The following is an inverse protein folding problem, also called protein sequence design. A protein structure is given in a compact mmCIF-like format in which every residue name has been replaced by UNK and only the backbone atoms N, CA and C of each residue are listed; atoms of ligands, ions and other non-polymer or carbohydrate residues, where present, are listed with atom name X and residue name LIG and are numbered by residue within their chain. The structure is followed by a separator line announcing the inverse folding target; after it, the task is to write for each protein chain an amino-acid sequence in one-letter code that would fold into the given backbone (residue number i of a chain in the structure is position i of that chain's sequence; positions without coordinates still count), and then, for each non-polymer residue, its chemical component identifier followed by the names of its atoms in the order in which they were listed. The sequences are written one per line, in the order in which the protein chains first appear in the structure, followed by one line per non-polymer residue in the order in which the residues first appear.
data_IF_040471270189
#
_entry.id   IF_040471270189
#
_cell.length_a   1.000
_cell.length_b   1.000
_cell.length_c   1.000
_cell.angle_alpha   90.00
_cell.angle_beta   90.00
_cell.angle_gamma   90.00
#
_symmetry.space_group_name_H-M   'P 1'
#
loop_
_entity.id
_entity.type
_entity.pdbx_description
1 polymer ?
#
# COMPACT_ATOMS: atom_id res chain seq x y z
N UNK A 1 -2.91 8.59 23.83
CA UNK A 1 -3.33 7.25 22.74
C UNK A 1 -4.41 6.33 24.35
N UNK A 2 -3.40 6.13 25.22
CA UNK A 2 -4.66 5.17 26.15
C UNK A 2 -5.76 6.27 27.05
N UNK A 3 -5.21 7.56 27.13
CA UNK A 3 -6.75 8.30 27.85
C UNK A 3 -7.52 7.95 26.67
N UNK A 4 -7.42 8.51 25.28
CA UNK A 4 -8.42 8.30 24.44
C UNK A 4 -9.25 6.84 24.47
N UNK A 5 -8.60 5.71 24.38
CA UNK A 5 -9.32 4.46 24.82
C UNK A 5 -9.90 4.63 25.73
N UNK A 6 -9.19 4.60 26.71
CA UNK A 6 -10.42 4.36 28.48
C UNK A 6 -11.43 5.23 28.00
N UNK A 7 -11.54 6.53 27.34
CA UNK A 7 -12.42 7.04 27.44
C UNK A 7 -13.09 7.02 26.39
N UNK A 8 -13.01 6.22 25.20
CA UNK A 8 -14.29 5.72 24.26
C UNK A 8 -14.52 4.39 24.89
N UNK A 9 -13.98 3.60 26.01
CA UNK A 9 -14.56 2.37 26.15
C UNK A 9 -15.48 2.64 27.38
N UNK A 10 -15.14 4.05 28.46
CA UNK A 10 -15.87 4.43 29.24
C UNK A 10 -17.75 5.16 28.05
N UNK A 11 -17.32 5.99 26.94
CA UNK A 11 -18.47 6.07 26.52
C UNK A 11 -19.11 5.06 25.98
N UNK A 12 -18.80 3.77 25.66
CA UNK A 12 -19.43 2.80 25.76
C UNK A 12 -19.30 2.41 24.07
N UNK A 13 -18.30 2.38 23.54
CA UNK A 13 -18.65 1.92 21.69
C UNK A 13 -18.40 0.57 22.22
N UNK A 14 -18.45 0.22 20.83
CA UNK A 14 -19.11 -1.31 20.19
C UNK A 14 -17.39 -1.87 19.68
N UNK A 15 -16.60 -1.08 19.25
CA UNK A 15 -15.40 -1.55 18.32
C UNK A 15 -14.35 0.07 18.45
N UNK A 16 -13.20 -0.66 18.43
CA UNK A 16 -12.30 1.26 18.51
C UNK A 16 -11.23 0.45 17.24
N UNK A 17 -11.31 1.79 16.08
CA UNK A 17 -10.43 1.60 15.42
C UNK A 17 -9.44 2.41 14.93
N UNK A 18 -8.22 1.59 14.92
CA UNK A 18 -6.55 2.33 14.85
C UNK A 18 -5.66 1.87 13.54
N UNK A 19 -5.73 3.31 13.42
CA UNK A 19 -4.98 3.17 11.72
C UNK A 19 -3.38 3.98 12.43
N UNK A 20 -3.03 3.31 13.56
CA UNK A 20 -2.22 3.95 13.70
C UNK A 20 -0.99 2.96 14.88
N UNK A 21 0.41 2.90 14.87
CA UNK A 21 1.60 1.95 15.12
C UNK A 21 2.61 2.18 15.62
N UNK A 22 3.80 1.82 16.45
CA UNK A 22 4.43 1.89 16.66
C UNK A 22 5.64 0.39 16.78
N UNK A 23 6.75 1.07 16.27
CA UNK A 23 7.41 -0.51 15.87
C UNK A 23 8.64 -0.43 16.35
N UNK A 24 8.97 -1.79 17.10
CA UNK A 24 10.17 -2.12 18.45
C UNK A 24 9.61 -2.08 19.38
N UNK A 25 8.71 -1.71 19.71
CA UNK A 25 8.25 -1.67 21.15
C UNK A 25 8.05 -2.76 21.96
N UNK A 26 8.44 -3.09 22.87
CA UNK A 26 7.58 -4.58 23.72
C UNK A 26 6.43 -3.74 24.33
N UNK A 27 5.41 -5.23 24.57
CA UNK A 27 4.35 -4.99 24.97
C UNK A 27 3.95 -3.91 26.41
N UNK A 28 4.36 -4.17 27.30
CA UNK A 28 4.58 -3.40 28.34
C UNK A 28 4.78 -1.83 28.07
N UNK A 29 5.23 -1.56 26.80
CA UNK A 29 5.34 -0.54 26.40
C UNK A 29 5.13 0.32 25.88
N UNK A 30 4.09 -0.60 24.76
CA UNK A 30 3.00 -0.45 24.03
C UNK A 30 1.74 -0.04 24.39
N UNK A 31 1.54 1.41 24.93
CA UNK A 31 0.44 2.19 24.42
C UNK A 31 -0.88 1.75 24.04
N UNK A 32 -0.21 1.59 22.82
CA UNK A 32 -1.60 0.74 22.01
C UNK A 32 -2.41 -0.35 22.51
N UNK A 33 -1.40 -1.37 22.26
CA UNK A 33 -1.36 -2.97 23.27
C UNK A 33 -1.97 -3.06 24.13
N UNK A 34 -1.92 -1.93 25.74
CA UNK A 34 -1.97 -1.74 26.64
C UNK A 34 -3.71 -1.07 26.90
N UNK A 35 -3.67 -0.16 26.19
CA UNK A 35 -5.22 0.62 25.67
C UNK A 35 -6.32 -0.68 25.24
N UNK A 36 -5.81 -1.70 24.13
CA UNK A 36 -6.52 -2.85 23.75
C UNK A 36 -6.66 -3.88 24.50
N UNK A 37 -5.75 -4.14 25.29
CA UNK A 37 -5.97 -5.11 26.08
C UNK A 37 -6.95 -4.63 27.54
N UNK A 38 -6.78 -3.59 28.02
CA UNK A 38 -8.02 -2.79 28.20
C UNK A 38 -9.43 -2.57 28.15
N UNK A 39 -9.46 -2.42 26.64
CA UNK A 39 -10.67 -2.28 26.20
C UNK A 39 -11.16 -3.97 25.81
N UNK A 40 -10.34 -4.77 25.47
CA UNK A 40 -10.55 -6.95 25.46
C UNK A 40 -11.57 -6.83 26.89
N UNK A 41 -10.89 -6.57 27.97
CA UNK A 41 -11.14 -6.93 29.07
C UNK A 41 -12.86 -6.25 29.34
N UNK A 42 -12.97 -5.48 28.75
CA UNK A 42 -14.57 -4.69 28.45
C UNK A 42 -15.31 -5.32 27.14
N UNK A 43 -14.82 -6.42 26.72
CA UNK A 43 -15.29 -7.15 25.45
C UNK A 43 -15.78 -6.30 24.14
N UNK A 44 -14.63 -4.90 24.04
CA UNK A 44 -14.46 -4.35 23.16
C UNK A 44 -13.62 -4.49 22.11
N UNK A 45 -13.71 -4.92 21.27
CA UNK A 45 -12.46 -5.23 20.20
C UNK A 45 -11.80 -3.81 19.29
N UNK A 46 -10.72 -4.17 19.17
CA UNK A 46 -9.83 -3.22 19.21
C UNK A 46 -9.25 -3.74 17.45
N UNK A 47 -9.39 -3.06 16.63
CA UNK A 47 -8.71 -3.40 15.09
C UNK A 47 -7.76 -2.13 15.36
N UNK A 48 -6.60 -2.60 14.32
CA UNK A 48 -5.27 -1.98 14.18
C UNK A 48 -5.01 -2.15 12.81
N UNK A 49 -3.91 -1.37 11.96
CA UNK A 49 -3.33 -1.17 11.29
C UNK A 49 -1.73 -2.02 11.35
N UNK A 50 -1.69 -3.21 10.26
CA UNK A 50 -0.96 -4.14 10.10
C UNK A 50 0.98 -2.87 10.05
N UNK A 51 0.96 -1.97 9.50
CA UNK A 51 1.59 -0.75 9.10
C UNK A 51 2.37 -0.95 7.62
N UNK A 52 3.08 -0.06 6.87
CA UNK A 52 3.43 0.29 5.54
C UNK A 52 4.96 -0.38 5.59
N UNK A 53 5.13 -0.94 6.46
CA UNK A 53 7.09 -1.44 6.52
C UNK A 53 7.32 -2.29 5.73
N UNK A 54 6.79 -3.44 5.13
CA UNK A 54 6.76 -4.35 4.18
C UNK A 54 7.62 -4.06 3.31
N UNK A 55 8.10 -5.05 2.20
CA UNK A 55 7.84 -6.24 2.71
C UNK A 55 8.54 -7.11 3.65
N UNK A 56 9.71 -6.90 4.30
CA UNK A 56 10.31 -7.77 4.96
C UNK A 56 10.07 -8.27 6.08
N UNK A 57 10.67 -9.37 6.15
CA UNK A 57 9.71 -10.40 7.61
C UNK A 57 9.71 -9.54 9.13
N UNK A 58 8.94 -8.96 10.16
CA UNK A 58 8.88 -8.78 11.36
C UNK A 58 8.45 -7.15 11.33
N UNK A 59 8.06 -6.69 9.87
CA UNK A 59 8.11 -5.11 10.09
C UNK A 59 6.39 -5.06 10.77
N UNK A 60 5.64 -5.71 10.89
CA UNK A 60 4.09 -5.27 10.89
C UNK A 60 4.46 -4.53 12.33
N UNK A 61 3.21 -3.91 12.69
CA UNK A 61 2.91 -3.07 14.13
C UNK A 61 1.76 -3.75 14.54
N UNK A 62 1.27 -3.25 15.55
CA UNK A 62 0.18 -3.84 16.51
C UNK A 62 -0.37 -5.30 16.80
N UNK A 63 0.63 -6.45 16.40
CA UNK A 63 0.35 -7.63 16.49
C UNK A 63 0.29 -8.15 17.93
N UNK A 64 -0.24 -7.46 18.55
CA UNK A 64 -0.76 -8.07 20.00
C UNK A 64 -1.94 -9.08 19.85
N UNK A 65 -1.88 -10.08 20.46
CA UNK A 65 -2.93 -11.28 20.64
C UNK A 65 -4.67 -11.14 20.66
N UNK A 66 -4.57 -9.46 21.59
CA UNK A 66 -6.22 -9.13 21.59
C UNK A 66 -6.24 -7.45 20.45
N UNK A 67 -5.56 -7.77 19.74
CA UNK A 67 -5.93 -6.63 18.55
C UNK A 67 -5.86 -7.21 16.83
N UNK A 68 -7.35 -7.17 16.66
CA UNK A 68 -6.99 -7.70 15.19
C UNK A 68 -6.61 -6.95 14.09
N UNK A 69 -5.10 -7.84 13.90
CA UNK A 69 -4.26 -6.63 13.00
C UNK A 69 -4.45 -6.76 11.28
N UNK A 70 -5.26 -5.24 10.86
CA UNK A 70 -5.39 -5.62 9.57
C UNK A 70 -4.25 -5.12 8.20
N UNK A 71 -4.23 -6.21 7.50
CA UNK A 71 -2.98 -6.16 6.65
C UNK A 71 -3.78 -5.29 5.18
N UNK A 72 -3.02 -4.56 4.14
CA UNK A 72 -3.63 -4.25 3.39
C UNK A 72 -3.63 -5.10 1.92
N UNK A 73 -4.39 -5.08 0.83
CA UNK A 73 -4.97 -5.89 -0.22
C UNK A 73 -5.00 -4.33 -1.60
N UNK A 74 -4.73 -4.97 -2.55
CA UNK A 74 -5.00 -3.96 -3.87
C UNK A 74 -6.57 -4.61 -4.56
N UNK A 75 -7.20 -4.06 -4.94
CA UNK A 75 -8.46 -4.22 -5.85
C UNK A 75 -8.31 -4.33 -6.71
N UNK A 76 -9.20 -4.82 -7.70
CA UNK A 76 -8.97 -5.39 -8.68
C UNK A 76 -9.39 -4.26 -9.53
N UNK A 77 -9.48 -2.37 -9.04
CA UNK A 77 -9.71 -1.56 -9.68
C UNK A 77 -7.89 -0.98 -10.37
N UNK A 78 -7.77 -0.46 -11.53
CA UNK A 78 -6.67 0.04 -12.16
C UNK A 78 -6.78 1.66 -12.82
N UNK A 79 -6.17 2.61 -12.29
CA UNK A 79 -5.87 3.32 -12.74
C UNK A 79 -4.87 3.84 -14.09
N UNK A 80 -4.96 4.29 -15.40
CA UNK A 80 -4.19 4.01 -16.30
C UNK A 80 -3.89 5.57 -17.29
N UNK A 81 -3.01 5.47 -17.83
CA UNK A 81 -2.03 6.53 -18.80
C UNK A 81 -1.94 5.45 -19.66
N UNK A 82 -2.68 5.39 -20.77
CA UNK A 82 -2.78 4.60 -22.09
C UNK A 82 -1.65 5.20 -23.03
N UNK A 83 -0.75 4.74 -23.35
CA UNK A 83 0.21 5.08 -24.66
C UNK A 83 -0.15 4.63 -25.69
N UNK A 84 -0.24 5.65 -27.10
CA UNK A 84 -0.35 5.44 -28.37
C UNK A 84 0.94 5.40 -28.87
N UNK A 85 1.89 5.05 -29.61
CA UNK A 85 3.24 5.30 -30.10
C UNK A 85 2.76 5.65 -31.59
N UNK A 86 3.81 5.98 -31.98
CA UNK A 86 2.92 7.04 -33.69
C UNK A 86 3.30 5.54 -34.53
N UNK A 87 3.42 4.49 -34.28
CA UNK A 87 3.08 3.02 -35.13
C UNK A 87 2.08 2.32 -35.28
N UNK A 88 0.61 3.36 -34.22
CA UNK A 88 -0.45 2.30 -33.55
C UNK A 88 -0.24 1.39 -32.62
N UNK A 89 0.56 1.08 -32.05
CA UNK A 89 0.86 0.26 -31.12
C UNK A 89 0.30 1.04 -29.71
N UNK A 90 -0.37 0.37 -28.96
CA UNK A 90 -1.29 0.83 -27.53
C UNK A 90 -0.39 0.32 -26.94
N UNK A 91 -0.18 0.94 -25.36
CA UNK A 91 0.53 0.51 -24.26
C UNK A 91 -0.37 0.67 -23.26
N UNK A 92 -0.82 0.36 -21.92
CA UNK A 92 -1.00 0.37 -20.99
C UNK A 92 -0.25 0.26 -20.00
N UNK A 93 0.14 1.88 -19.37
CA UNK A 93 0.64 2.22 -18.47
C UNK A 93 -0.12 2.53 -16.90
N UNK A 94 0.86 2.34 -15.84
CA UNK A 94 -0.28 3.18 -14.58
C UNK A 94 0.09 4.65 -14.43
N UNK A 95 -1.26 5.46 -14.46
CA UNK A 95 -1.43 6.82 -14.53
C UNK A 95 -2.19 7.54 -12.82
N UNK A 96 -1.87 8.13 -12.57
CA UNK A 96 -3.19 8.96 -11.54
C UNK A 96 -3.13 10.35 -11.50
N UNK A 97 -2.56 11.02 -12.44
CA UNK A 97 -2.06 12.35 -12.76
C UNK A 97 -3.88 12.77 -12.91
N UNK A 98 -4.01 13.93 -11.95
CA UNK A 98 -5.52 14.52 -11.81
C UNK A 98 -6.24 15.21 -13.09
N UNK A 99 -5.26 15.63 -14.18
CA UNK A 99 -5.23 16.58 -14.88
C UNK A 99 -6.11 16.16 -16.43
N UNK A 100 -6.83 16.46 -17.54
CA UNK A 100 -7.03 15.88 -18.48
C UNK A 100 -5.95 16.69 -19.41
N UNK A 101 -4.42 16.27 -19.28
CA UNK A 101 -3.47 16.87 -20.17
C UNK A 101 -4.20 16.28 -21.62
N UNK A 102 -3.76 17.08 -22.61
CA UNK A 102 -3.82 16.54 -23.87
C UNK A 102 -2.21 16.80 -24.71
N UNK A 103 -1.49 15.43 -24.47
CA UNK A 103 -0.42 14.73 -24.93
C UNK A 103 -0.95 13.91 -26.58
N UNK A 104 -0.98 14.66 -27.64
CA UNK A 104 -0.98 14.36 -28.89
C UNK A 104 -0.17 14.69 -29.78
N UNK A 105 0.27 12.84 -30.66
CA UNK A 105 1.65 13.01 -31.43
C UNK A 105 2.74 13.93 -31.31
N UNK A 106 3.14 13.50 -29.72
CA UNK A 106 4.68 14.89 -29.31
C UNK A 106 5.83 13.71 -29.50
N UNK A 107 6.76 14.57 -29.55
CA UNK A 107 7.89 13.76 -29.46
C UNK A 107 8.36 13.33 -28.96
N UNK A 108 8.83 11.90 -28.89
CA UNK A 108 9.03 10.92 -27.65
C UNK A 108 10.62 10.68 -27.99
N UNK A 109 11.54 10.86 -26.80
CA UNK A 109 13.06 11.16 -26.54
C UNK A 109 12.94 10.12 -25.26
N UNK A 110 14.16 9.11 -25.86
CA UNK A 110 15.23 8.69 -25.11
C UNK A 110 17.13 8.66 -25.07
N UNK A 111 17.25 9.39 -24.25
CA UNK A 111 18.70 9.53 -24.32
C UNK A 111 19.73 8.84 -23.09
N UNK A 112 20.26 8.35 -23.02
CA UNK A 112 21.51 7.58 -22.47
C UNK A 112 21.85 8.55 -21.31
N UNK A 113 22.29 9.74 -21.91
CA UNK A 113 22.51 10.83 -20.75
C UNK A 113 21.73 11.46 -19.66
N UNK A 114 20.60 11.54 -20.00
CA UNK A 114 19.84 12.15 -19.38
C UNK A 114 18.86 11.17 -18.85
N UNK A 115 19.01 9.89 -18.86
CA UNK A 115 17.29 8.78 -19.39
C UNK A 115 17.14 8.53 -17.50
N UNK A 116 18.41 8.36 -16.80
CA UNK A 116 18.25 8.19 -15.11
C UNK A 116 17.09 9.37 -14.46
N UNK A 117 16.97 10.76 -15.13
CA UNK A 117 15.90 11.98 -15.17
C UNK A 117 16.21 12.10 -13.64
N UNK A 118 17.41 12.26 -12.97
CA UNK A 118 17.64 12.56 -11.41
C UNK A 118 18.68 13.86 -11.29
N UNK A 119 18.55 14.88 -12.37
CA UNK A 119 19.38 16.03 -12.41
C UNK A 119 18.48 17.09 -13.02
N UNK A 120 18.20 17.56 -12.65
CA UNK A 120 17.25 18.97 -13.42
C UNK A 120 18.28 20.01 -14.41
N UNK A 121 19.83 19.93 -13.72
CA UNK A 121 20.41 20.78 -14.62
C UNK A 121 21.23 19.66 -15.90
N UNK A 122 21.36 18.64 -15.83
CA UNK A 122 21.37 17.68 -17.19
C UNK A 122 19.90 18.13 -18.28
N UNK A 123 18.79 17.77 -17.29
CA UNK A 123 17.23 17.95 -18.31
C UNK A 123 16.95 18.93 -18.63
N UNK A 124 17.81 20.24 -18.20
CA UNK A 124 17.49 21.41 -18.80
C UNK A 124 18.13 22.16 -19.72
N UNK A 125 19.74 21.61 -19.71
CA UNK A 125 20.43 21.43 -21.03
C UNK A 125 20.21 20.97 -21.99
N UNK A 126 19.31 20.02 -22.11
CA UNK A 126 18.92 18.55 -23.24
C UNK A 126 17.76 19.69 -24.44
N UNK A 127 18.48 20.39 -25.33
CA UNK A 127 18.89 21.44 -26.67
C UNK A 127 16.81 21.50 -26.79
N UNK A 128 15.81 20.87 -26.06
CA UNK A 128 14.35 21.37 -26.64
C UNK A 128 13.30 20.51 -25.57
N UNK A 129 13.50 21.19 -24.13
CA UNK A 129 12.81 20.74 -23.38
C UNK A 129 11.11 21.05 -23.75
N UNK A 130 10.63 21.82 -24.27
CA UNK A 130 9.40 22.98 -24.94
C UNK A 130 9.13 21.93 -25.73
N UNK A 131 7.84 21.08 -25.24
CA UNK A 131 7.20 20.36 -26.17
C UNK A 131 7.53 19.35 -26.70
N UNK A 132 8.49 18.04 -25.55
CA UNK A 132 8.95 16.73 -25.71
C UNK A 132 8.15 15.98 -24.78
N UNK A 133 7.86 14.19 -25.12
CA UNK A 133 8.06 13.55 -24.01
C UNK A 133 8.72 12.56 -23.79
N UNK A 134 9.79 12.69 -22.31
CA UNK A 134 11.07 11.75 -21.95
C UNK A 134 11.02 10.75 -21.48
N UNK A 135 11.58 9.46 -21.55
CA UNK A 135 11.54 8.23 -20.81
C UNK A 135 12.47 8.26 -20.27
N UNK A 136 12.13 7.74 -18.73
CA UNK A 136 13.17 7.62 -17.22
C UNK A 136 13.35 6.53 -17.75
N UNK A 137 14.55 5.62 -16.90
CA UNK A 137 14.91 4.96 -16.73
C UNK A 137 14.47 4.92 -15.01
N UNK A 138 14.01 3.68 -14.56
CA UNK A 138 14.50 3.34 -12.86
C UNK A 138 15.68 2.49 -12.63
N UNK A 139 15.74 2.70 -11.32
CA UNK A 139 16.99 1.35 -11.23
C UNK A 139 16.14 -0.17 -11.46
N UNK A 140 17.54 -0.95 -12.19
CA UNK A 140 17.24 -2.25 -12.20
C UNK A 140 16.30 -3.21 -10.68
N UNK A 141 17.24 -2.71 -9.72
CA UNK A 141 16.78 -3.63 -8.39
C UNK A 141 15.79 -2.76 -7.85
N UNK A 142 14.79 -3.58 -7.24
CA UNK A 142 14.19 -2.69 -5.64
C UNK A 142 15.32 -2.41 -4.38
N UNK A 143 16.00 -1.57 -4.48
CA UNK A 143 16.96 -1.38 -3.12
C UNK A 143 16.00 -0.24 -2.34
N UNK A 144 16.18 -0.11 -1.30
CA UNK A 144 15.59 0.78 -0.34
C UNK A 144 16.32 2.28 0.03
N UNK A 145 17.55 2.03 -0.93
CA UNK A 145 19.18 2.50 0.04
C UNK A 145 19.15 3.65 -1.59
N UNK A 146 18.92 3.11 -2.92
CA UNK A 146 18.24 4.20 -4.38
C UNK A 146 17.79 5.32 -4.05
N UNK A 147 17.86 6.71 -3.55
CA UNK A 147 17.19 8.07 -3.67
C UNK A 147 17.32 8.58 -5.37
N UNK A 148 16.92 7.22 -6.35
CA UNK A 148 16.80 7.66 -7.59
C UNK A 148 15.14 6.96 -8.25
N UNK A 149 14.17 6.78 -6.74
CA UNK A 149 13.17 6.54 -7.14
C UNK A 149 12.28 7.44 -7.89
N UNK A 150 10.78 6.77 -8.57
CA UNK A 150 10.07 7.64 -9.35
C UNK A 150 9.95 8.84 -8.63
N UNK A 151 9.33 9.01 -7.50
CA UNK A 151 8.89 10.32 -6.80
C UNK A 151 10.35 11.42 -7.46
N UNK A 152 11.46 11.22 -6.86
CA UNK A 152 12.71 12.18 -7.18
C UNK A 152 12.82 12.06 -9.24
N UNK A 153 12.69 11.62 -9.68
CA UNK A 153 12.37 11.59 -11.26
C UNK A 153 11.35 12.21 -11.68
N UNK A 154 9.99 12.30 -10.72
CA UNK A 154 9.26 13.07 -11.51
C UNK A 154 9.62 14.43 -10.79
N UNK A 155 9.86 14.68 -9.47
CA UNK A 155 10.62 15.73 -8.96
C UNK A 155 11.49 16.66 -10.01
N UNK A 156 12.58 16.42 -10.15
CA UNK A 156 13.87 16.36 -11.67
C UNK A 156 13.07 17.11 -12.57
N UNK A 157 12.39 16.75 -13.10
CA UNK A 157 11.38 16.69 -13.74
C UNK A 157 10.64 18.21 -14.46
N UNK A 158 10.33 18.06 -13.14
CA UNK A 158 8.56 19.30 -12.45
C UNK A 158 9.25 20.44 -13.73
N UNK A 159 11.00 20.95 -13.83
CA UNK A 159 11.27 22.06 -13.68
C UNK A 159 11.83 22.24 -15.05
N UNK A 160 12.02 21.49 -15.55
CA UNK A 160 12.75 20.48 -17.00
C UNK A 160 12.08 21.55 -18.28
N UNK A 161 11.00 21.49 -18.01
CA UNK A 161 10.24 21.89 -19.33
C UNK A 161 9.63 20.89 -20.07
N UNK A 162 9.59 19.47 -19.92
CA UNK A 162 9.02 18.17 -20.50
C UNK A 162 7.47 18.24 -20.46
N UNK A 163 6.96 18.31 -21.33
CA UNK A 163 5.68 17.80 -21.61
C UNK A 163 4.87 17.12 -20.57
N UNK A 164 5.19 15.72 -20.54
CA UNK A 164 5.43 14.64 -19.98
C UNK A 164 6.41 13.38 -19.76
N UNK A 165 6.66 13.12 -18.76
CA UNK A 165 7.44 11.68 -18.66
C UNK A 165 6.57 10.27 -18.61
N UNK A 166 7.54 9.10 -19.74
CA UNK A 166 7.33 7.87 -19.19
C UNK A 166 8.31 7.29 -18.44
N UNK A 167 8.21 6.47 -17.42
CA UNK A 167 8.97 6.20 -16.46
C UNK A 167 8.56 4.55 -16.10
N UNK A 168 10.27 4.18 -16.32
CA UNK A 168 10.16 2.74 -16.46
C UNK A 168 10.67 2.03 -14.94
N UNK A 169 9.70 1.27 -14.26
CA UNK A 169 9.56 1.07 -13.28
C UNK A 169 9.38 -0.74 -12.69
N UNK A 170 10.00 -1.54 -12.12
CA UNK A 170 9.72 -2.54 -11.48
C UNK A 170 8.82 -2.55 -9.92
N UNK A 171 8.89 -1.56 -9.67
CA UNK A 171 8.95 -1.33 -8.29
C UNK A 171 7.56 -1.12 -8.04
N UNK A 172 6.73 -2.04 -7.40
CA UNK A 172 5.02 -1.74 -7.05
C UNK A 172 4.73 -0.71 -6.59
N UNK A 173 5.54 0.23 -5.72
CA UNK A 173 5.16 1.32 -5.43
C UNK A 173 5.11 2.36 -6.66
N UNK A 174 6.06 2.40 -7.48
CA UNK A 174 5.62 3.41 -8.78
C UNK A 174 4.48 3.30 -9.18
N UNK A 175 4.15 1.69 -9.13
CA UNK A 175 2.70 1.27 -10.14
C UNK A 175 1.70 1.47 -9.01
N UNK A 176 1.78 1.69 -7.96
CA UNK A 176 0.43 2.48 -7.21
C UNK A 176 0.65 3.78 -6.94
N UNK A 177 1.27 4.55 -7.05
CA UNK A 177 1.70 5.95 -6.06
C UNK A 177 0.32 6.82 -7.00
N UNK A 178 0.35 7.49 -5.73
CA UNK A 178 -1.10 8.69 -5.86
C UNK A 178 -0.49 9.93 -6.20
N UNK A 179 1.09 10.04 -6.01
CA UNK A 179 1.46 11.33 -6.16
C UNK A 179 1.81 11.56 -7.73
N UNK A 180 1.20 12.31 -8.47
CA UNK A 180 0.80 12.86 -9.72
C UNK A 180 1.40 13.84 -9.91
N UNK A 181 2.38 15.05 -9.80
CA UNK A 181 2.29 16.25 -10.06
C UNK A 181 2.77 16.60 -11.29
N UNK A 182 3.30 16.48 -12.35
CA UNK A 182 3.66 16.20 -13.72
C UNK A 182 2.63 14.90 -14.69
N UNK A 183 2.55 15.11 -16.00
CA UNK A 183 1.78 14.13 -16.69
C UNK A 183 2.86 13.14 -16.93
N UNK A 184 2.05 12.41 -16.37
CA UNK A 184 3.23 10.85 -16.63
C UNK A 184 2.86 9.51 -16.62
N UNK A 185 3.37 8.28 -17.09
CA UNK A 185 2.48 7.24 -16.98
C UNK A 185 4.18 6.13 -16.66
N UNK A 186 3.69 5.55 -16.10
CA UNK A 186 5.09 4.15 -15.49
C UNK A 186 4.45 3.37 -16.20
N UNK A 187 5.78 2.79 -16.84
CA UNK A 187 5.34 1.52 -17.15
C UNK A 187 6.56 0.36 -16.79
N UNK A 188 5.84 -1.04 -17.16
CA UNK A 188 6.74 -1.92 -16.51
C UNK A 188 7.78 -2.33 -17.90
N UNK A 189 9.10 -2.99 -17.31
CA UNK A 189 10.55 -3.91 -18.03
C UNK A 189 9.49 -4.25 -19.24
N UNK A 190 8.73 -4.89 -19.78
CA UNK A 190 8.36 -5.76 -20.57
C UNK A 190 7.49 -4.97 -21.40
N UNK A 191 6.92 -4.05 -21.30
CA UNK A 191 6.64 -2.33 -21.85
C UNK A 191 7.45 -1.71 -22.70
N UNK A 192 8.86 -1.39 -21.69
CA UNK A 192 9.51 -0.58 -21.94
C UNK A 192 10.65 -1.05 -22.94
N UNK A 193 11.08 -2.64 -23.28
CA UNK A 193 11.57 -2.89 -24.51
C UNK A 193 10.90 -2.45 -25.38
N UNK A 194 9.75 -2.70 -25.61
CA UNK A 194 8.55 -2.28 -26.81
C UNK A 194 8.62 -0.29 -27.03
N UNK A 195 8.84 -0.21 -25.97
CA UNK A 195 8.95 1.57 -26.33
C UNK A 195 10.55 2.04 -26.65
N UNK A 196 11.36 1.76 -26.15
CA UNK A 196 12.71 1.41 -26.14
C UNK A 196 13.25 1.14 -28.08
N UNK A 197 12.40 -0.14 -28.41
CA UNK A 197 12.91 -0.69 -29.87
C UNK A 197 12.30 0.46 -31.03
N UNK A 198 11.26 0.85 -30.54
CA UNK A 198 10.16 1.65 -31.46
C UNK A 198 10.60 3.33 -31.57
N UNK A 199 11.94 3.63 -30.62
CA UNK A 199 12.27 4.70 -30.36
C UNK A 199 13.83 4.47 -31.54
N UNK A 200 14.29 3.36 -31.13
CA UNK A 200 15.78 3.35 -32.35
C UNK A 200 15.20 2.64 -33.91
N UNK A 201 14.08 2.32 -34.23
CA UNK A 201 13.98 2.15 -35.50
C UNK A 201 13.61 3.49 -36.10
N UNK A 202 12.81 4.65 -35.56
CA UNK A 202 11.81 5.52 -35.65
C UNK A 202 12.99 7.06 -35.93
N UNK A 203 12.76 7.65 -36.52
CA UNK A 203 13.57 8.79 -37.34
C UNK A 203 12.95 9.85 -36.21
N UNK A 204 11.66 9.97 -36.28
CA UNK A 204 10.67 11.01 -35.41
C UNK A 204 9.76 10.11 -34.95
N UNK A 205 9.64 9.44 -33.67
CA UNK A 205 9.41 9.00 -32.51
C UNK A 205 8.24 9.94 -32.06
N UNK A 206 7.10 9.21 -32.19
CA UNK A 206 5.77 9.91 -31.69
C UNK A 206 5.20 9.31 -30.48
N UNK A 207 4.41 9.82 -29.69
CA UNK A 207 3.16 9.59 -28.25
C UNK A 207 2.22 10.45 -27.98
N UNK A 208 0.96 9.97 -27.95
CA UNK A 208 -0.09 10.13 -27.25
C UNK A 208 -0.29 9.50 -26.06
N UNK A 209 -0.59 10.14 -25.32
CA UNK A 209 -1.32 9.98 -24.18
C UNK A 209 -2.18 10.13 -23.49
N UNK A 210 -3.16 9.02 -23.22
CA UNK A 210 -4.67 9.42 -22.47
C UNK A 210 -4.72 9.49 -20.98
N UNK A 211 -5.06 10.33 -20.18
CA UNK A 211 -5.14 9.82 -18.82
C UNK A 211 -6.76 9.57 -18.12
N UNK A 212 -6.44 9.74 -16.75
CA UNK A 212 -8.58 9.85 -15.97
C UNK A 212 -9.07 8.38 -16.56
N UNK A 213 -8.09 7.45 -16.90
CA UNK A 213 -8.81 6.16 -17.39
C UNK A 213 -8.92 5.28 -16.35
N UNK A 214 -9.94 4.43 -15.85
CA UNK A 214 -10.28 3.65 -15.07
C UNK A 214 -10.93 2.25 -15.45
N UNK A 215 -10.06 1.31 -14.95
CA UNK A 215 -10.41 -0.42 -15.73
C UNK A 215 -10.30 -1.08 -14.37
N UNK A 216 -11.01 -2.47 -14.74
CA UNK A 216 -11.23 -3.79 -13.96
C UNK A 216 -10.07 -4.88 -14.14
N UNK A 217 -9.14 -4.70 -13.66
CA UNK A 217 -8.74 -5.68 -14.07
C UNK A 217 -8.83 -7.26 -13.90
N UNK A 218 -9.40 -7.74 -14.45
CA UNK A 218 -10.50 -9.10 -14.18
C UNK A 218 -9.59 -10.17 -14.90
N UNK A 219 -8.01 -9.96 -14.78
CA UNK A 219 -7.05 -10.81 -15.10
C UNK A 219 -5.71 -10.67 -13.55
N UNK A 220 -6.34 -9.79 -12.67
CA UNK A 220 -6.06 -10.01 -11.43
C UNK A 220 -6.56 -10.82 -10.94
N UNK A 221 -6.04 -12.39 -10.82
CA UNK A 221 -6.61 -13.27 -9.30
C UNK A 221 -5.60 -12.18 -7.98
N UNK A 222 -6.31 -11.92 -7.72
CA UNK A 222 -6.17 -11.50 -5.94
C UNK A 222 -5.10 -10.90 -5.60
N UNK A 223 -4.62 -10.30 -4.65
CA UNK A 223 -3.85 -9.08 -4.43
C UNK A 223 -2.26 -9.96 -4.65
N UNK A 224 -1.91 -9.78 -6.10
CA UNK A 224 -0.81 -10.67 -6.05
C UNK A 224 0.66 -10.11 -5.34
N UNK A 225 0.44 -9.09 -4.53
CA UNK A 225 1.85 -8.37 -3.50
C UNK A 225 1.41 -8.02 -2.50
N UNK A 226 1.76 -8.17 -1.72
CA UNK A 226 1.32 -6.81 -0.24
C UNK A 226 1.52 -5.57 -0.75
N UNK A 227 0.87 -4.84 -1.29
CA UNK A 227 0.67 -3.03 -1.24
C UNK A 227 0.69 -3.27 -0.36
N UNK A 228 1.88 -2.15 0.23
CA UNK A 228 1.53 -1.09 1.66
C UNK A 228 0.43 -0.94 1.86
N UNK A 229 0.35 -2.02 3.57
CA UNK A 229 -0.91 -1.95 4.36
C UNK A 229 -1.28 -0.34 4.99
N UNK A 230 -2.17 0.17 3.97
CA UNK A 230 -2.62 1.42 3.88
C UNK A 230 -3.75 1.59 4.87
N UNK A 231 -3.22 2.12 5.98
CA UNK A 231 -4.41 2.69 7.69
C UNK A 231 -5.96 2.62 6.80
N UNK A 232 -6.45 2.33 5.94
CA UNK A 232 -7.66 2.67 5.10
C UNK A 232 -8.56 1.94 5.35
N UNK A 233 -8.01 0.31 5.41
CA UNK A 233 -8.65 -0.94 5.57
C UNK A 233 -8.69 -1.38 7.08
N UNK A 234 -8.36 -0.31 8.21
CA UNK A 234 -9.10 -0.53 9.07
C UNK A 234 -10.33 -0.46 9.47
N UNK A 235 -10.95 0.76 9.24
CA UNK A 235 -12.22 1.31 8.93
C UNK A 235 -13.20 0.52 8.08
N UNK A 236 -12.44 -0.27 7.34
CA UNK A 236 -13.21 -0.89 6.77
C UNK A 236 -13.78 -2.63 7.61
N UNK A 237 -12.72 -2.33 7.73
CA UNK A 237 -12.36 -4.30 8.90
C UNK A 237 -13.40 -3.62 10.11
N UNK A 238 -13.57 -2.37 11.14
CA UNK A 238 -13.76 -2.78 12.14
C UNK A 238 -15.16 -1.97 11.68
N UNK A 239 -15.75 -1.75 10.48
CA UNK A 239 -17.41 -1.42 10.17
C UNK A 239 -17.83 -3.02 10.07
N UNK A 240 -17.04 -3.55 9.52
CA UNK A 240 -17.44 -5.19 8.92
C UNK A 240 -17.67 -5.84 10.45
N UNK A 241 -16.65 -5.98 11.59
CA UNK A 241 -16.86 -6.62 12.08
C UNK A 241 -17.62 -5.65 13.29
N UNK A 242 -18.28 -4.32 13.80
CA UNK A 242 -19.44 -3.55 13.85
C UNK A 242 -20.62 -4.04 13.60
N UNK A 243 -20.72 -4.60 12.22
CA UNK A 243 -21.83 -5.53 11.75
C UNK A 243 -22.52 -6.41 12.43
N UNK A 244 -20.44 -7.15 12.13
CA UNK A 244 -20.92 -8.88 13.02
C UNK A 244 -20.79 -8.81 14.54
N UNK A 245 -20.46 -7.76 15.58
CA UNK A 245 -20.42 -7.23 16.85
C UNK A 245 -22.06 -7.73 17.09
N UNK A 246 -23.22 -7.61 16.52
CA UNK A 246 -24.66 -7.55 15.90
C UNK A 246 -24.95 -9.28 16.31
N UNK A 247 -24.08 -10.09 15.78
CA UNK A 247 -24.06 -11.64 15.55
C UNK A 247 -22.82 -12.49 15.87
N UNK A 248 -21.75 -11.79 16.32
CA UNK A 248 -20.38 -12.77 17.11
C UNK A 248 -18.83 -13.61 15.74
N UNK A 249 -18.93 -12.84 14.81
CA UNK A 249 -17.81 -13.64 13.37
C UNK A 249 -16.70 -12.90 13.25
N UNK A 250 -16.23 -13.42 12.39
CA UNK A 250 -15.20 -13.35 11.05
C UNK A 250 -14.58 -14.51 10.15
N UNK A 251 -14.87 -14.57 9.68
CA UNK A 251 -14.56 -15.44 8.04
C UNK A 251 -13.58 -14.96 7.13
N UNK A 252 -12.43 -15.44 6.45
CA UNK A 252 -11.36 -15.02 5.51
C UNK A 252 -11.36 -15.98 4.56
N UNK A 253 -10.86 -15.41 3.38
CA UNK A 253 -10.67 -16.19 2.10
C UNK A 253 -9.58 -16.64 1.59
N UNK A 254 -9.05 -17.47 1.14
CA UNK A 254 -7.72 -17.13 0.17
C UNK A 254 -7.51 -17.82 -1.08
N UNK A 255 -7.08 -17.19 -1.61
CA UNK A 255 -6.92 -17.58 -3.26
C UNK A 255 -5.71 -17.21 -3.54
N UNK A 256 -4.50 -18.02 -3.98
CA UNK A 256 -3.09 -18.08 -4.43
C UNK A 256 -2.08 -17.40 -3.29
N UNK A 257 -0.99 -17.11 -3.51
CA UNK A 257 0.51 -18.14 -2.82
C UNK A 257 1.34 -17.03 -2.07
N UNK A 258 0.20 -15.59 -0.98
CA UNK A 258 0.80 -15.30 0.03
C UNK A 258 0.61 -16.25 1.11
N UNK A 259 1.68 -16.14 2.28
CA UNK A 259 1.67 -16.90 3.02
C UNK A 259 0.76 -16.04 4.32
N UNK A 260 0.55 -16.90 4.93
CA UNK A 260 0.06 -15.91 6.72
C UNK A 260 0.78 -14.87 7.32
N UNK A 261 1.88 -14.94 6.84
CA UNK A 261 2.76 -13.86 7.05
C UNK A 261 2.67 -12.20 6.42
N UNK A 262 1.91 -12.43 5.41
CA UNK A 262 1.69 -11.86 4.28
C UNK A 262 0.03 -11.02 4.47
N UNK A 263 -0.97 -11.98 4.39
CA UNK A 263 -2.42 -11.75 4.20
C UNK A 263 -3.14 -11.98 5.41
N UNK A 264 -2.31 -12.96 6.75
CA UNK A 264 -2.98 -13.65 7.88
C UNK A 264 -4.14 -14.63 7.33
N UNK A 265 -5.22 -14.56 7.48
CA UNK A 265 -6.16 -15.38 7.22
C UNK A 265 -6.84 -15.22 5.56
N UNK A 266 -6.31 -14.30 5.01
CA UNK A 266 -6.43 -13.79 3.54
C UNK A 266 -7.93 -12.59 3.98
N UNK A 267 -7.99 -12.34 2.77
CA UNK A 267 -9.39 -11.08 2.23
C UNK A 267 -10.86 -11.83 2.76
N UNK A 268 -11.06 -10.48 3.71
CA UNK A 268 -12.60 -10.43 4.43
C UNK A 268 -13.85 -10.63 3.48
N UNK A 269 -14.68 -11.85 3.78
CA UNK A 269 -15.94 -12.14 3.41
C UNK A 269 -17.05 -12.04 4.42
N UNK A 270 -17.69 -10.86 3.87
CA UNK A 270 -18.55 -10.44 4.82
C UNK A 270 -20.07 -10.96 5.11
N UNK A 271 -20.61 -11.70 3.63
CA UNK A 271 -21.31 -12.68 3.44
C UNK A 271 -21.26 -13.76 4.13
N UNK A 272 -19.68 -14.20 4.23
CA UNK A 272 -19.41 -15.66 4.63
C UNK A 272 -19.19 -15.45 6.49
N UNK A 273 -19.00 -14.75 6.57
CA UNK A 273 -18.50 -14.13 8.08
C UNK A 273 -20.37 -13.66 8.70
N UNK A 274 -21.41 -13.90 7.86
CA UNK A 274 -22.39 -13.62 8.66
C UNK A 274 -23.33 -15.25 9.15
N UNK A 275 -22.56 -16.50 8.89
CA UNK A 275 -22.65 -17.72 9.05
C UNK A 275 -21.25 -18.54 8.97
N UNK A 276 -20.60 -18.59 9.94
CA UNK A 276 -19.34 -19.11 10.14
C UNK A 276 -19.15 -20.72 10.05
N UNK A 277 -20.04 -21.38 10.33
CA UNK A 277 -20.58 -22.81 11.02
C UNK A 277 -19.87 -22.96 12.35
N UNK A 278 -18.29 -22.38 12.53
CA UNK A 278 -18.04 -22.92 14.13
C UNK A 278 -16.88 -21.42 14.21
N UNK A 279 -16.58 -21.28 15.45
CA UNK A 279 -16.22 -19.60 16.12
C UNK A 279 -15.31 -20.47 17.27
N UNK A 280 -14.09 -20.07 17.37
CA UNK A 280 -12.34 -19.72 17.94
C UNK A 280 -13.44 -18.81 19.04
N UNK A 281 -13.43 -19.47 19.88
CA UNK A 281 -14.26 -18.31 21.44
C UNK A 281 -12.95 -18.04 22.50
N UNK A 282 -13.08 -16.88 23.24
CA UNK A 282 -11.95 -16.75 24.43
C UNK A 282 -12.54 -15.43 25.17
N UNK A 283 -12.46 -15.88 25.74
CA UNK A 283 -12.17 -15.30 27.06
C UNK A 283 -11.82 -13.89 27.94
N UNK A 284 -11.79 -13.27 28.66
CA UNK A 284 -10.73 -12.20 29.35
C UNK A 284 -9.63 -13.07 29.82
N UNK A 285 -10.31 -13.80 30.83
CA UNK A 285 -9.51 -15.10 31.43
C UNK A 285 -8.54 -15.91 30.75
N UNK A 286 -8.91 -16.02 29.67
CA UNK A 286 -7.93 -16.63 27.99
C UNK A 286 -6.79 -15.46 27.95
N UNK A 287 -6.83 -14.41 28.14
CA UNK A 287 -5.76 -13.42 27.59
C UNK A 287 -4.84 -13.00 28.92
N UNK A 288 -5.54 -13.16 30.21
CA UNK A 288 -4.57 -12.92 31.25
C UNK A 288 -3.95 -13.97 31.24
N UNK A 289 -4.15 -15.35 31.31
CA UNK A 289 -3.39 -16.52 31.27
C UNK A 289 -2.46 -16.60 30.40
N UNK A 290 -2.85 -16.02 28.81
CA UNK A 290 -1.40 -15.71 28.03
C UNK A 290 -0.52 -14.91 28.47
N UNK A 291 -0.86 -13.73 29.31
CA UNK A 291 0.08 -13.39 29.64
C UNK A 291 0.86 -13.58 30.59
N UNK A 292 0.27 -14.12 31.71
CA UNK A 292 1.01 -14.72 32.63
C UNK A 292 1.90 -16.03 32.20
N UNK A 293 1.44 -16.78 31.67
CA UNK A 293 2.77 -17.83 30.67
C UNK A 293 3.99 -17.48 30.32
N UNK A 294 3.94 -16.10 30.17
CA UNK A 294 5.06 -15.52 29.55
C UNK A 294 6.36 -14.71 30.56
N UNK A 295 5.53 -14.88 31.42
CA UNK A 295 6.47 -14.28 32.70
C UNK A 295 6.62 -14.62 34.20
N UNK A 296 6.19 -16.40 34.14
CA UNK A 296 6.51 -16.98 35.26
C UNK A 296 6.50 -17.09 36.66
N UNK A 297 5.69 -15.38 37.06
CA UNK A 297 5.35 -15.17 37.90
C UNK A 297 3.58 -15.00 38.72
N UNK A 298 3.21 -14.53 39.58
CA UNK A 298 1.77 -14.92 40.38
C UNK A 298 1.41 -14.07 39.66
N UNK A 299 0.16 -14.25 39.00
CA UNK A 299 -0.56 -13.60 38.59
C UNK A 299 -1.89 -13.50 39.16
N UNK A 300 -1.34 -12.37 40.45
CA UNK A 300 -2.57 -12.25 41.49
C UNK A 300 -3.32 -10.51 40.48
N UNK A 301 -2.58 -9.96 39.38
CA UNK A 301 -3.01 -8.87 39.23
C UNK A 301 -2.64 -8.13 37.95
N UNK A 302 -3.79 -8.58 36.85
CA UNK A 302 -3.18 -8.27 34.97
C UNK A 302 -2.52 -7.25 34.80
N UNK A 303 -3.15 -5.75 35.56
CA UNK A 303 -2.67 -4.47 34.93
C UNK A 303 -0.79 -4.35 35.41
N UNK A 304 -0.33 -4.96 36.78
CA UNK A 304 1.09 -5.25 37.04
C UNK A 304 2.06 -6.38 36.63
N UNK A 305 1.03 -6.98 35.40
CA UNK A 305 1.75 -7.93 34.81
C UNK A 305 2.63 -7.79 33.33
N UNK A 306 1.50 -6.91 33.28
CA UNK A 306 1.40 -6.32 31.44
C UNK A 306 2.70 -4.76 31.81
N UNK A 307 3.09 -4.63 32.84
CA UNK A 307 4.18 -3.36 32.86
C UNK A 307 5.21 -4.17 33.22
N UNK A 308 5.66 -5.58 33.19
CA UNK A 308 6.45 -6.80 33.46
C UNK A 308 7.04 -7.45 32.23
N UNK A 309 6.71 -7.15 31.10
CA UNK A 309 6.67 -8.05 29.58
C UNK A 309 7.27 -7.25 28.51
#
# INVERSE_FOLDING_TARGET
MIAGMDQAVADGVDIISMSSGSTHVPLHRDNIAIGAFGAMMKGILVTGSAGNRGPDFGTLVNGAPWIMTVGSASTERTFAGTLTLGNGQKLRGWSLFPLRAIIKDTTLTYNKTICSCNSTELLSNALAPFIQVVVCDGPKDFSSDLAIGFSFQMNSLTDTGFLAAIYISSDPRALTSKSFHSPGVVIGRKESTQVKDYISKTEHPTVSIHFQETYEDVTAPTPKHPVEAHPWLVPHVSGIAAMLKSKRITVATTNEPTTPYGIGSGLIDPNRALDPGLIYDATPQDYVNLLCSKNHHNCSNPSDDLEKI
#
